data_IF_141041417418
#
_entry.id   IF_141041417418
#
_cell.length_a   1.000
_cell.length_b   1.000
_cell.length_c   1.000
_cell.angle_alpha   90.00
_cell.angle_beta   90.00
_cell.angle_gamma   90.00
#
_symmetry.space_group_name_H-M   'P 1'
#
loop_
_entity.id
_entity.type
_entity.pdbx_description
1 polymer ?
#
# COMPACT_ATOMS: atom_id res chain seq x y z
N UNK A 1 17.36 12.03 -24.35
CA UNK A 1 16.42 12.99 -23.11
C UNK A 1 16.04 12.68 -22.22
N UNK A 2 15.96 13.21 -20.89
CA UNK A 2 16.09 12.36 -19.36
C UNK A 2 14.53 11.93 -19.69
N UNK A 3 14.85 10.52 -18.72
CA UNK A 3 14.00 10.30 -17.86
C UNK A 3 13.41 11.24 -16.86
N UNK A 4 11.93 12.33 -17.11
CA UNK A 4 11.90 12.48 -16.10
C UNK A 4 11.48 11.84 -14.69
N UNK A 5 12.08 11.42 -13.35
CA UNK A 5 11.74 11.02 -12.56
C UNK A 5 10.32 11.81 -11.78
N UNK A 6 9.19 10.82 -12.43
CA UNK A 6 7.87 11.20 -12.35
C UNK A 6 8.06 10.33 -10.60
N UNK A 7 7.36 11.08 -9.99
CA UNK A 7 7.39 10.99 -8.17
C UNK A 7 5.80 9.26 -8.11
N UNK A 8 6.80 8.56 -8.63
CA UNK A 8 5.75 7.15 -9.49
C UNK A 8 5.00 6.32 -8.03
N UNK A 9 5.74 6.77 -6.61
CA UNK A 9 5.20 6.09 -5.48
C UNK A 9 6.04 7.41 -3.99
N UNK A 10 5.43 6.90 -2.89
CA UNK A 10 5.97 7.45 -1.76
C UNK A 10 5.73 6.48 -1.10
N UNK A 11 7.09 5.15 -1.25
CA UNK A 11 6.92 3.97 -0.82
C UNK A 11 8.05 3.93 0.64
N UNK A 12 7.94 3.09 1.96
CA UNK A 12 9.12 3.34 2.27
C UNK A 12 10.15 1.99 1.85
N UNK A 13 11.42 1.73 1.72
CA UNK A 13 12.20 1.16 1.11
C UNK A 13 11.95 -0.36 1.77
N UNK A 14 11.52 -0.69 2.69
CA UNK A 14 10.88 -1.63 2.72
C UNK A 14 9.53 -2.32 2.40
N UNK A 15 9.10 -1.93 2.44
CA UNK A 15 7.49 -1.90 1.48
C UNK A 15 8.13 -2.48 0.13
N UNK A 16 9.01 -1.67 -0.87
CA UNK A 16 9.23 -2.04 -1.80
C UNK A 16 10.25 -3.36 -2.18
N UNK A 17 11.04 -3.75 -0.91
CA UNK A 17 11.80 -4.83 -0.83
C UNK A 17 10.41 -6.33 -0.80
N UNK A 18 9.82 -5.90 0.20
CA UNK A 18 8.76 -6.98 0.60
C UNK A 18 7.62 -7.25 -0.62
N UNK A 19 7.63 -6.00 -1.69
CA UNK A 19 6.41 -5.89 -2.24
C UNK A 19 6.88 -5.47 -3.47
N UNK A 20 7.87 -6.10 -4.36
CA UNK A 20 8.52 -5.43 -5.72
C UNK A 20 7.73 -5.20 -6.57
N UNK A 21 6.55 -5.30 -6.98
CA UNK A 21 5.41 -5.78 -7.88
C UNK A 21 4.63 -4.54 -7.46
N UNK A 22 4.65 -4.11 -6.43
CA UNK A 22 3.74 -3.01 -6.06
C UNK A 22 4.22 -1.70 -7.36
N UNK A 23 5.23 -1.33 -8.20
CA UNK A 23 5.87 -0.82 -9.10
C UNK A 23 4.91 -0.91 -10.65
N UNK A 24 4.55 -2.19 -10.66
CA UNK A 24 3.79 -2.82 -11.70
C UNK A 24 2.18 -2.58 -11.64
N UNK A 25 1.91 -2.31 -10.29
CA UNK A 25 0.43 -2.11 -10.23
C UNK A 25 -0.74 -0.25 -10.10
N UNK A 26 0.20 0.05 -10.87
CA UNK A 26 0.52 2.13 -11.15
C UNK A 26 0.93 2.77 -9.46
N UNK A 27 0.69 4.05 -9.29
CA UNK A 27 0.69 4.81 -8.59
C UNK A 27 0.32 4.35 -7.37
N UNK A 28 1.59 4.18 -6.24
CA UNK A 28 0.70 3.49 -4.69
C UNK A 28 1.55 4.60 -3.17
N UNK A 29 0.68 5.40 -2.79
CA UNK A 29 0.84 6.20 -1.78
C UNK A 29 0.57 5.63 -0.46
N UNK A 30 1.67 6.01 0.80
CA UNK A 30 1.20 5.35 2.20
C UNK A 30 0.53 6.87 2.80
N UNK A 31 -0.58 6.68 3.22
CA UNK A 31 -1.03 8.05 3.67
C UNK A 31 -1.55 7.23 5.09
N UNK A 32 -2.46 8.53 5.71
CA UNK A 32 -3.21 8.14 7.12
C UNK A 32 -2.48 8.14 8.21
N UNK A 33 -2.86 7.59 9.15
CA UNK A 33 -2.32 7.35 10.88
C UNK A 33 -0.76 7.12 10.61
N UNK A 34 -0.34 5.95 9.49
CA UNK A 34 0.84 5.53 9.71
C UNK A 34 1.98 6.89 9.45
N UNK A 35 1.41 7.92 8.29
CA UNK A 35 2.65 8.55 8.39
C UNK A 35 2.82 9.74 9.28
N UNK A 36 0.92 10.15 10.33
CA UNK A 36 1.50 10.60 11.40
C UNK A 36 2.01 10.41 12.47
N UNK A 37 2.46 8.87 12.40
CA UNK A 37 2.59 7.99 13.78
C UNK A 37 4.50 8.21 13.11
N UNK A 38 4.74 7.81 11.96
CA UNK A 38 6.09 7.94 11.46
C UNK A 38 6.98 9.20 12.21
N UNK A 39 6.26 10.62 11.43
CA UNK A 39 6.84 11.87 12.17
C UNK A 39 6.37 11.92 13.66
N UNK A 40 5.69 11.24 14.36
CA UNK A 40 5.56 11.77 15.60
C UNK A 40 6.92 10.47 16.68
N UNK A 41 7.69 9.78 15.26
CA UNK A 41 8.30 8.49 16.14
C UNK A 41 7.50 7.87 16.62
N UNK A 42 6.40 7.43 16.53
CA UNK A 42 5.80 6.04 16.93
C UNK A 42 5.35 4.84 16.20
N UNK A 43 5.26 3.39 16.90
CA UNK A 43 5.61 2.51 16.06
C UNK A 43 3.96 2.58 15.70
N UNK A 44 3.69 1.76 14.42
CA UNK A 44 2.54 1.39 13.94
C UNK A 44 2.37 0.16 13.44
N UNK A 45 1.51 -0.30 13.78
CA UNK A 45 1.07 -1.85 12.75
C UNK A 45 -0.14 -1.95 11.59
N UNK A 46 -0.45 -0.28 11.67
CA UNK A 46 -1.69 -0.23 10.82
C UNK A 46 -1.13 1.08 9.58
N UNK A 47 -1.14 0.46 8.49
CA UNK A 47 -0.56 1.17 7.25
C UNK A 47 -1.70 1.48 6.36
N UNK A 48 -2.24 2.84 5.98
CA UNK A 48 -3.23 2.77 4.59
C UNK A 48 -2.59 2.96 4.27
N UNK A 49 -2.99 2.62 2.27
CA UNK A 49 -2.50 3.45 0.91
C UNK A 49 -3.75 3.31 -0.08
N UNK A 50 -3.01 4.63 -0.40
CA UNK A 50 -4.09 5.10 -1.77
C UNK A 50 -3.29 4.48 -2.81
N UNK A 51 -4.30 3.83 -4.03
CA UNK A 51 -3.68 3.34 -5.17
C UNK A 51 -4.39 3.63 -6.26
N UNK A 52 -3.42 4.30 -7.40
CA UNK A 52 -3.94 4.66 -8.78
C UNK A 52 -4.59 3.33 -9.45
N UNK A 53 -5.50 2.91 -9.37
CA UNK A 53 -5.95 1.39 -10.02
C UNK A 53 -7.32 0.63 -8.75
N UNK A 54 -7.52 -0.59 -9.42
CA UNK A 54 -8.37 -1.26 -8.49
C UNK A 54 -7.67 -1.89 -6.99
N UNK A 55 -8.09 -0.54 -5.63
CA UNK A 55 -7.36 -1.01 -4.73
C UNK A 55 -7.57 -2.61 -4.04
N UNK A 56 -8.46 -3.54 -4.39
CA UNK A 56 -8.87 -4.51 -3.88
C UNK A 56 -8.46 -5.66 -4.64
N UNK A 57 -7.50 -5.80 -5.78
CA UNK A 57 -7.15 -6.51 -6.59
C UNK A 57 -5.34 -6.00 -5.91
N UNK A 58 -4.86 -5.06 -5.72
CA UNK A 58 -3.60 -5.10 -5.17
C UNK A 58 -3.45 -5.88 -3.30
N UNK A 59 -4.71 -5.09 -3.06
CA UNK A 59 -5.35 -5.82 -1.10
C UNK A 59 -5.41 -7.22 -1.28
N UNK A 60 -5.95 -7.84 -2.37
CA UNK A 60 -6.14 -9.33 -2.46
C UNK A 60 -4.57 -9.68 -2.66
N UNK A 61 -3.47 -9.43 -4.05
CA UNK A 61 -2.24 -9.50 -4.05
C UNK A 61 -1.40 -9.66 -2.67
N UNK A 62 -1.38 -8.47 -2.01
CA UNK A 62 -0.45 -8.51 -0.61
C UNK A 62 -0.95 -9.43 -0.12
N UNK A 63 -2.52 -9.65 0.35
CA UNK A 63 -3.15 -10.73 1.03
C UNK A 63 -2.04 -12.15 0.89
N UNK A 64 -2.55 -12.44 -0.37
CA UNK A 64 -1.74 -13.44 -1.15
C UNK A 64 -0.32 -14.03 -0.04
N UNK A 65 0.38 -12.44 -0.97
CA UNK A 65 1.62 -12.66 -0.55
C UNK A 65 2.26 -12.55 0.83
N UNK A 66 1.15 -12.41 1.74
CA UNK A 66 1.57 -12.42 3.45
C UNK A 66 0.97 -13.51 4.16
N UNK A 67 0.37 -14.57 3.22
CA UNK A 67 -0.28 -15.55 3.72
C UNK A 67 -1.35 -14.88 4.83
N UNK A 68 -1.71 -13.89 4.46
CA UNK A 68 -2.96 -12.76 5.26
C UNK A 68 -4.35 -13.06 4.71
N UNK A 69 -5.25 -12.80 5.67
CA UNK A 69 -7.06 -12.46 5.41
C UNK A 69 -7.23 -11.37 4.50
N UNK A 70 -7.88 -11.52 3.04
CA UNK A 70 -8.17 -10.23 2.86
C UNK A 70 -9.89 -9.84 3.08
N UNK A 71 -10.37 -8.52 3.81
CA UNK A 71 -11.83 -8.17 3.56
C UNK A 71 -12.06 -7.25 2.78
N UNK A 72 -13.73 -7.15 2.14
CA UNK A 72 -13.78 -5.91 1.32
C UNK A 72 -14.34 -5.16 2.46
N UNK A 73 -13.66 -4.14 2.00
CA UNK A 73 -14.02 -2.48 3.52
C UNK A 73 -15.37 -1.74 2.69
N UNK A 74 -15.22 -1.43 1.52
CA UNK A 74 -16.02 -0.89 1.15
C UNK A 74 -15.99 -0.85 -0.25
N UNK A 75 -17.01 -1.46 -0.41
CA UNK A 75 -17.18 -2.62 -2.40
C UNK A 75 -17.23 -0.54 -3.17
N UNK A 76 -18.48 0.31 -2.59
CA UNK A 76 -19.06 1.27 -3.66
C UNK A 76 -17.37 2.08 -4.06
N UNK A 77 -17.14 1.81 -2.29
CA UNK A 77 -15.45 2.98 -2.84
C UNK A 77 -14.43 2.23 -3.14
N UNK A 78 -14.41 0.78 -3.46
CA UNK A 78 -13.31 0.46 -3.95
C UNK A 78 -12.12 -0.19 -3.00
N UNK A 79 -12.07 0.04 -1.65
CA UNK A 79 -11.32 -0.21 -0.52
C UNK A 79 -11.32 -1.77 0.12
N UNK A 80 -10.69 -2.67 0.01
CA UNK A 80 -9.72 -3.57 0.65
C UNK A 80 -9.08 -3.83 2.05
N UNK A 81 -9.03 -4.76 3.05
CA UNK A 81 -7.95 -4.49 4.23
C UNK A 81 -7.04 -5.74 3.80
N UNK A 82 -6.09 -6.11 4.46
CA UNK A 82 -5.23 -7.04 4.60
C UNK A 82 -5.21 -7.32 6.18
N UNK A 83 -5.22 -8.43 6.25
CA UNK A 83 -5.06 -8.84 8.43
C UNK A 83 -4.25 -10.15 8.21
N UNK A 84 -3.08 -9.40 8.84
CA UNK A 84 -1.88 -10.30 9.17
C UNK A 84 -1.65 -10.50 10.47
N UNK A 85 -1.08 -11.99 11.45
CA UNK A 85 -0.91 -12.04 12.61
C UNK A 85 0.40 -12.52 12.90
#
# INVERSE_FOLDING_TARGET
MGRVMHERSLLPPLILERFPWLLEEGDVWLVGGALRDYFLNRSTNDLDFVVAGDARQVARKVADTLTADYFELDKRRGTGRVLSF
#
